data_IF_134990337314
#
_entry.id   IF_134990337314
#
_cell.length_a   1.000
_cell.length_b   1.000
_cell.length_c   1.000
_cell.angle_alpha   90.00
_cell.angle_beta   90.00
_cell.angle_gamma   90.00
#
_symmetry.space_group_name_H-M   'P 1'
#
loop_
_entity.id
_entity.type
_entity.pdbx_description
1 polymer ?
#
# COMPACT_ATOMS: atom_id res chain seq x y z
N UNK A 1 -14.98 -5.00 -1.88
CA UNK A 1 -14.34 -6.29 -1.68
C UNK A 1 -14.45 -7.16 0.04
N UNK A 2 -14.55 -8.16 -0.60
CA UNK A 2 -14.54 -9.13 1.25
C UNK A 2 -13.54 -9.81 1.49
N UNK A 3 -12.92 -10.46 2.66
CA UNK A 3 -11.74 -10.93 3.03
C UNK A 3 -11.96 -12.19 2.36
N UNK A 4 -10.66 -12.37 1.71
CA UNK A 4 -9.97 -12.95 0.88
C UNK A 4 -9.73 -12.85 -0.42
N UNK A 5 -10.60 -11.41 -1.07
CA UNK A 5 -10.41 -11.04 -2.42
C UNK A 5 -8.84 -10.71 -2.20
N UNK A 6 -8.38 -10.66 -3.89
CA UNK A 6 -6.68 -10.97 -4.32
C UNK A 6 -7.09 -9.74 -5.32
N UNK A 7 -6.31 -8.32 -5.45
CA UNK A 7 -6.08 -7.56 -6.12
C UNK A 7 -4.62 -7.76 -6.40
N UNK A 8 -4.27 -7.08 -7.46
CA UNK A 8 -2.50 -7.04 -8.13
C UNK A 8 -2.35 -5.61 -7.93
N UNK A 9 -1.19 -4.94 -7.90
CA UNK A 9 -0.55 -3.49 -8.00
C UNK A 9 -0.86 -3.25 -9.57
N UNK A 10 -1.19 -2.13 -10.04
CA UNK A 10 -1.67 -1.88 -10.79
C UNK A 10 -2.58 -2.10 -12.13
N UNK A 11 -3.34 -3.58 -11.59
CA UNK A 11 -4.69 -4.00 -11.61
C UNK A 11 -5.89 -3.26 -11.60
N UNK A 12 -7.12 -3.64 -11.82
CA UNK A 12 -8.42 -2.93 -11.17
C UNK A 12 -8.72 -3.29 -10.28
N UNK A 13 -8.89 -2.39 -9.12
CA UNK A 13 -9.53 -2.74 -7.60
C UNK A 13 -11.03 -2.27 -7.75
N UNK A 14 -11.77 -3.08 -7.81
CA UNK A 14 -13.20 -2.75 -7.83
C UNK A 14 -13.90 -2.70 -6.19
N UNK A 15 -14.13 -1.70 -6.48
CA UNK A 15 -15.32 -1.08 -5.02
C UNK A 15 -16.37 -0.70 -5.34
N UNK A 16 -17.17 -1.33 -4.50
CA UNK A 16 -18.77 -1.83 -4.46
C UNK A 16 -19.35 -0.82 -3.07
N UNK A 17 -20.26 -0.01 -3.05
CA UNK A 17 -20.96 0.35 -2.29
C UNK A 17 -22.74 0.35 -2.86
N UNK A 18 -23.73 0.11 -1.85
CA UNK A 18 -25.36 0.05 -1.93
C UNK A 18 -25.20 1.50 -2.33
N UNK A 19 -25.85 2.19 -3.31
CA UNK A 19 -26.42 3.19 -3.68
C UNK A 19 -27.49 4.25 -2.33
N UNK A 20 -27.10 5.11 -1.58
CA UNK A 20 -27.73 5.62 -0.80
C UNK A 20 -29.63 6.36 -1.37
N UNK A 21 -30.37 6.01 -1.40
CA UNK A 21 -31.72 5.51 -1.70
C UNK A 21 -31.88 7.31 -0.63
N UNK A 22 -31.63 7.56 0.44
CA UNK A 22 -32.11 8.98 0.66
C UNK A 22 -31.39 10.21 0.07
N UNK A 23 -30.71 10.04 -0.72
CA UNK A 23 -30.37 11.01 -1.92
C UNK A 23 -29.52 12.40 -0.94
N UNK A 24 -28.83 11.87 0.03
CA UNK A 24 -27.83 12.58 1.06
C UNK A 24 -26.50 12.54 0.66
N UNK A 25 -26.13 11.39 0.09
CA UNK A 25 -24.36 11.33 0.09
C UNK A 25 -24.32 11.78 -1.14
N UNK A 26 -24.34 12.74 -1.34
CA UNK A 26 -23.88 14.17 -2.82
C UNK A 26 -22.98 14.30 -2.90
N UNK A 27 -21.49 14.21 -1.77
CA UNK A 27 -20.27 14.10 -1.92
C UNK A 27 -19.42 13.34 -1.20
N UNK A 28 -19.31 12.13 -2.17
CA UNK A 28 -18.97 10.70 -1.16
C UNK A 28 -17.28 10.94 -1.32
N UNK A 29 -16.74 10.41 -0.33
CA UNK A 29 -15.15 10.06 -0.88
C UNK A 29 -14.51 8.76 -0.07
N UNK A 30 -13.73 8.02 -1.06
CA UNK A 30 -13.46 6.46 -0.78
C UNK A 30 -11.59 6.96 -0.60
N UNK A 31 -11.43 6.49 0.47
CA UNK A 31 -10.15 6.46 1.42
C UNK A 31 -9.39 5.02 1.33
N UNK A 32 -8.57 4.77 1.12
CA UNK A 32 -8.14 3.19 1.33
C UNK A 32 -7.14 3.32 2.01
N UNK A 33 -7.03 2.18 3.63
CA UNK A 33 -7.03 2.22 4.75
C UNK A 33 -6.13 1.19 4.91
N UNK A 34 -5.53 0.89 6.05
CA UNK A 34 -4.67 0.41 6.59
C UNK A 34 -4.90 0.52 7.97
N UNK A 35 -4.05 -0.53 8.74
CA UNK A 35 -4.18 -0.67 10.47
C UNK A 35 -5.59 -1.61 11.37
N UNK A 36 -5.27 -1.69 12.52
CA UNK A 36 -6.49 -2.09 13.55
C UNK A 36 -7.80 -1.70 13.32
N UNK A 37 -8.75 -2.10 13.65
CA UNK A 37 -9.89 -1.70 13.58
C UNK A 37 -10.96 -0.29 14.47
N UNK A 38 -10.10 0.01 15.71
CA UNK A 38 -10.03 1.04 16.34
C UNK A 38 -8.82 1.94 16.14
N UNK A 39 -7.95 1.82 15.47
CA UNK A 39 -6.58 2.93 14.83
C UNK A 39 -6.16 2.60 13.91
N UNK A 40 -7.03 2.76 12.41
CA UNK A 40 -6.86 2.61 11.15
C UNK A 40 -6.17 3.88 10.68
N UNK A 41 -5.52 3.59 9.52
CA UNK A 41 -4.45 4.84 9.36
C UNK A 41 -4.95 4.98 7.54
N UNK A 42 -5.16 6.55 7.14
CA UNK A 42 -5.64 6.56 5.70
C UNK A 42 -3.74 5.92 4.81
N UNK A 43 -4.03 5.08 3.59
CA UNK A 43 -2.75 5.08 3.00
C UNK A 43 -3.18 5.96 1.83
N UNK A 44 -4.33 6.25 1.21
CA UNK A 44 -4.04 6.88 -0.22
C UNK A 44 -5.56 7.25 -0.10
N UNK A 45 -6.35 8.90 -1.02
CA UNK A 45 -7.59 9.01 -1.15
C UNK A 45 -7.61 7.81 -2.46
N UNK A 46 -8.61 7.51 -2.40
CA UNK A 46 -9.39 6.46 -4.07
C UNK A 46 -9.93 7.63 -4.73
N UNK A 47 -11.38 8.03 -4.35
CA UNK A 47 -12.09 9.61 -5.13
C UNK A 47 -12.77 10.20 -3.87
N UNK A 48 -13.43 11.42 -4.42
CA UNK A 48 -13.93 12.22 -4.06
C UNK A 48 -15.35 12.63 -4.99
N UNK A 49 -15.62 13.68 -4.50
CA UNK A 49 -16.78 14.22 -5.17
C UNK A 49 -17.64 13.51 -5.94
N UNK A 50 -18.11 11.94 -5.53
CA UNK A 50 -18.81 11.13 -6.01
C UNK A 50 -20.15 11.10 -5.67
N UNK A 51 -21.32 11.34 -6.62
CA UNK A 51 -22.89 10.88 -5.71
C UNK A 51 -23.10 9.70 -5.34
N UNK A 52 -22.89 9.22 -4.05
CA UNK A 52 -23.15 8.46 -3.57
C UNK A 52 -24.56 7.35 -4.20
N UNK A 53 -25.30 8.03 -4.21
CA UNK A 53 -26.74 7.72 -4.52
C UNK A 53 -26.78 7.62 -6.03
N UNK A 54 -26.05 7.60 -7.17
CA UNK A 54 -25.77 7.15 -8.42
C UNK A 54 -25.61 5.64 -8.53
N UNK A 55 -26.24 4.82 -8.63
CA UNK A 55 -26.43 3.52 -9.09
C UNK A 55 -25.49 3.15 -10.33
N UNK A 56 -24.94 3.78 -11.30
CA UNK A 56 -24.08 3.89 -12.38
C UNK A 56 -22.55 4.23 -11.78
N UNK A 57 -22.08 4.45 -10.84
CA UNK A 57 -21.25 5.16 -10.22
C UNK A 57 -20.51 3.51 -9.65
N UNK A 58 -21.46 2.34 -9.28
CA UNK A 58 -21.27 1.88 -8.72
C UNK A 58 -20.91 0.17 -9.48
N UNK A 59 -20.41 -0.76 -9.56
CA UNK A 59 -19.23 -0.69 -8.83
C UNK A 59 -18.28 0.08 -10.03
N UNK A 60 -17.18 1.09 -8.85
CA UNK A 60 -16.26 1.78 -9.22
C UNK A 60 -14.96 0.85 -9.47
N UNK A 61 -14.09 1.39 -10.39
CA UNK A 61 -13.14 0.89 -10.78
C UNK A 61 -12.05 1.37 -10.53
N UNK A 62 -10.83 1.47 -9.80
CA UNK A 62 -9.75 1.86 -9.54
C UNK A 62 -8.13 1.24 -10.00
N UNK A 63 -7.87 2.04 -10.01
CA UNK A 63 -5.97 1.33 -10.40
C UNK A 63 -5.61 0.65 -9.06
N UNK A 64 -4.92 0.01 -8.78
CA UNK A 64 -4.71 -0.52 -7.57
C UNK A 64 -3.30 0.04 -7.58
N UNK A 65 -2.72 0.90 -6.14
CA UNK A 65 -1.78 1.08 -6.11
C UNK A 65 -1.07 0.26 -5.40
N UNK A 66 0.67 0.74 -5.89
CA UNK A 66 1.94 -0.12 -4.90
C UNK A 66 1.71 -0.24 -3.91
N UNK A 67 1.69 -0.61 -3.00
CA UNK A 67 1.88 -0.50 -1.33
C UNK A 67 2.81 -1.34 -0.66
N UNK A 68 3.79 -0.64 0.18
CA UNK A 68 4.32 -1.94 0.85
C UNK A 68 3.48 -1.74 3.14
N UNK A 69 3.13 -2.86 3.07
CA UNK A 69 3.84 -4.46 2.33
C UNK A 69 2.68 -4.79 1.06
N UNK A 70 3.02 -5.55 0.50
CA UNK A 70 1.70 -6.14 -0.08
C UNK A 70 1.20 -7.41 0.67
N UNK A 71 -0.18 -7.15 1.37
CA UNK A 71 -0.76 -7.87 2.29
C UNK A 71 -1.99 -7.73 2.42
N UNK A 72 -2.58 -9.09 3.25
CA UNK A 72 -4.00 -8.85 3.70
C UNK A 72 -4.92 -7.82 4.33
N UNK A 73 -3.68 -6.40 4.39
CA UNK A 73 -4.18 -5.35 5.11
C UNK A 73 -5.17 -4.39 4.99
N UNK A 74 -5.28 -4.24 3.52
CA UNK A 74 -6.19 -3.13 3.11
C UNK A 74 -7.58 -3.01 3.01
N UNK A 75 -8.19 -2.26 3.17
CA UNK A 75 -9.85 -1.90 3.04
C UNK A 75 -9.95 -0.64 2.80
N UNK A 76 -11.58 -0.60 2.02
CA UNK A 76 -12.00 0.82 1.70
C UNK A 76 -13.08 1.74 3.02
N UNK A 77 -12.99 2.70 3.29
CA UNK A 77 -13.87 3.60 3.92
C UNK A 77 -14.55 4.01 3.09
N UNK A 78 -15.22 4.34 3.19
CA UNK A 78 -16.64 4.69 2.09
C UNK A 78 -17.48 6.15 3.13
N UNK A 79 -17.42 7.36 2.69
CA UNK A 79 -18.25 8.51 3.49
C UNK A 79 -18.50 9.41 2.89
N UNK A 80 -19.72 10.22 3.09
CA UNK A 80 -19.77 11.59 3.19
C UNK A 80 -18.80 12.86 3.52
N UNK A 81 -18.21 13.01 2.85
CA UNK A 81 -17.50 14.08 3.31
C UNK A 81 -18.10 15.63 3.83
N UNK A 82 -19.48 15.77 3.37
CA UNK A 82 -20.24 16.72 3.82
C UNK A 82 -21.05 16.90 5.28
N UNK A 83 -20.90 15.41 6.06
CA UNK A 83 -21.39 15.25 6.98
C UNK A 83 -20.29 14.49 7.98
N UNK A 84 -19.26 13.18 7.10
CA UNK A 84 -18.32 12.85 7.98
C UNK A 84 -19.48 11.43 8.81
N UNK A 85 -20.64 11.63 9.26
CA UNK A 85 -21.33 10.61 9.78
C UNK A 85 -21.36 9.40 9.06
N UNK A 86 -21.49 8.30 10.22
CA UNK A 86 -21.57 6.83 10.02
C UNK A 86 -20.58 6.37 8.29
N UNK A 87 -19.39 6.37 8.24
CA UNK A 87 -18.74 5.80 7.58
C UNK A 87 -19.23 4.32 7.26
N UNK A 88 -19.40 3.28 5.98
CA UNK A 88 -19.17 2.20 5.28
C UNK A 88 -17.77 1.95 4.91
N UNK A 89 -17.65 0.44 5.40
CA UNK A 89 -16.23 -0.26 4.91
C UNK A 89 -16.64 -1.61 4.56
N UNK A 90 -15.32 -1.88 3.57
CA UNK A 90 -15.55 -3.23 2.81
C UNK A 90 -14.51 -4.36 3.67
N UNK A 91 -14.71 -5.23 3.38
CA UNK A 91 -13.52 -6.39 4.26
C UNK A 91 -12.56 -6.04 3.81
N UNK A 92 -11.46 -6.74 4.41
CA UNK A 92 -10.15 -6.55 4.44
C UNK A 92 -9.94 -7.30 3.32
N UNK A 93 -8.91 -6.79 2.41
CA UNK A 93 -8.37 -7.77 1.44
C UNK A 93 -6.70 -6.97 1.05
N UNK A 94 -6.26 -8.55 0.06
CA UNK A 94 -4.88 -8.48 -0.38
C UNK A 94 -4.87 -7.59 -1.73
N UNK A 95 -4.26 -6.27 -1.35
CA UNK A 95 -3.00 -5.87 -2.34
C UNK A 95 -1.80 -6.41 -2.82
N UNK A 96 -1.70 -7.70 -3.79
CA UNK A 96 -0.09 -8.72 -3.96
C UNK A 96 0.29 -7.48 -5.22
N UNK A 97 1.60 -7.76 -5.20
CA UNK A 97 2.33 -7.41 -6.22
C UNK A 97 2.07 -7.34 -7.50
N UNK A 98 2.70 -6.69 -8.58
CA UNK A 98 2.51 -7.15 -9.89
C UNK A 98 2.22 -8.75 -10.85
N UNK A 99 3.17 -9.60 -9.46
CA UNK A 99 3.70 -11.06 -9.95
C UNK A 99 2.66 -12.25 -9.01
N UNK A 100 2.03 -11.66 -8.05
CA UNK A 100 1.25 -12.28 -7.21
C UNK A 100 1.93 -12.73 -5.49
N UNK A 101 3.21 -11.86 -5.46
CA UNK A 101 3.35 -11.92 -4.08
C UNK A 101 2.91 -11.31 -3.20
N UNK A 102 3.00 -11.67 -2.06
CA UNK A 102 2.30 -11.17 -1.04
C UNK A 102 2.89 -11.86 0.71
N UNK A 103 2.87 -10.97 1.24
CA UNK A 103 3.17 -11.78 3.07
C UNK A 103 2.10 -11.56 4.42
N UNK A 104 1.90 -12.40 4.87
CA UNK A 104 0.96 -12.53 6.05
C UNK A 104 0.61 -11.27 6.71
N UNK A 105 -0.17 -10.78 7.35
CA UNK A 105 -0.38 -9.17 7.98
C UNK A 105 0.21 -10.08 9.52
N UNK A 106 0.65 -9.07 9.78
CA UNK A 106 2.14 -8.77 10.81
C UNK A 106 1.28 -9.12 11.98
N UNK A 107 0.38 -8.79 12.24
CA UNK A 107 -0.39 -9.16 13.67
C UNK A 107 -1.68 -10.20 13.15
N UNK A 108 -1.87 -11.30 14.18
CA UNK A 108 -3.10 -12.10 14.11
C UNK A 108 -4.18 -11.93 14.56
N UNK A 109 -4.00 -10.91 15.74
CA UNK A 109 -4.89 -10.87 16.31
C UNK A 109 -5.26 -8.59 16.79
N UNK A 110 -6.64 -8.26 16.90
CA UNK A 110 -6.62 -7.37 17.02
C UNK A 110 -5.85 -6.77 18.29
N UNK A 111 -5.90 -5.41 18.76
CA UNK A 111 -5.17 -5.10 20.11
C UNK A 111 -6.58 -5.67 21.33
N UNK A 112 -7.69 -5.53 21.05
CA UNK A 112 -8.85 -6.25 21.84
C UNK A 112 -9.10 -7.53 21.93
N UNK A 113 -8.20 -8.37 21.28
CA UNK A 113 -8.07 -9.99 21.74
C UNK A 113 -9.02 -10.83 19.79
N UNK A 114 -9.42 -9.77 19.38
CA UNK A 114 -10.91 -10.01 17.66
C UNK A 114 -9.60 -11.27 16.89
N UNK A 115 -9.77 -12.09 16.50
CA UNK A 115 -8.84 -13.14 15.67
C UNK A 115 -9.20 -12.39 14.35
N UNK A 116 -8.92 -11.48 14.20
CA UNK A 116 -8.87 -10.18 13.10
C UNK A 116 -7.26 -9.80 12.67
N UNK A 117 -6.24 -10.07 11.68
CA UNK A 117 -5.30 -9.87 11.42
C UNK A 117 -5.29 -8.48 10.57
N UNK A 118 -4.01 -7.79 11.25
CA UNK A 118 -4.09 -6.40 10.32
C UNK A 118 -2.47 -6.47 10.40
N UNK A 119 -2.26 -5.04 10.05
CA UNK A 119 -0.79 -4.54 9.48
C UNK A 119 -1.42 -2.67 9.72
N UNK A 120 -0.16 -2.26 9.26
CA UNK A 120 -0.18 -0.90 8.47
C UNK A 120 0.64 -0.75 7.32
N UNK A 121 0.15 -0.23 6.42
CA UNK A 121 0.80 -0.20 4.82
C UNK A 121 0.47 1.47 4.40
N UNK A 122 1.75 1.24 3.76
CA UNK A 122 1.69 2.85 2.70
C UNK A 122 2.08 2.98 1.18
N UNK A 123 1.91 3.52 0.56
CA UNK A 123 2.26 3.63 -0.63
C UNK A 123 3.71 3.23 -0.34
N UNK A 124 4.47 2.31 -1.86
CA UNK A 124 5.49 2.05 -1.93
C UNK A 124 6.15 3.89 -2.81
N UNK A 125 7.63 3.44 -2.05
CA UNK A 125 8.03 4.61 -2.89
C UNK A 125 8.27 4.34 -4.19
N UNK A 126 8.55 4.77 -5.27
CA UNK A 126 8.95 4.53 -6.33
C UNK A 126 10.37 5.25 -6.11
N UNK A 127 11.01 4.64 -5.46
CA UNK A 127 12.47 5.09 -5.67
C UNK A 127 13.52 4.39 -6.87
N UNK A 128 13.00 4.18 -7.93
CA UNK A 128 13.78 3.68 -8.84
C UNK A 128 14.91 4.12 -8.80
N UNK A 129 16.03 3.85 -7.84
CA UNK A 129 17.32 4.19 -8.20
C UNK A 129 18.39 3.48 -9.05
N UNK A 130 18.57 4.37 -9.99
CA UNK A 130 19.20 3.65 -10.87
C UNK A 130 20.76 3.89 -9.90
N UNK A 131 21.64 2.94 -9.56
CA UNK A 131 23.45 2.93 -9.35
C UNK A 131 23.44 3.83 -10.19
N UNK A 132 24.10 4.83 -9.36
CA UNK A 132 25.50 5.85 -10.46
C UNK A 132 26.37 4.37 -10.85
N UNK A 133 26.82 4.28 -12.06
CA UNK A 133 27.74 3.93 -12.27
C UNK A 133 29.02 4.60 -11.28
N UNK A 134 30.04 3.72 -10.63
CA UNK A 134 31.19 4.61 -10.05
C UNK A 134 31.83 4.90 -10.54
N UNK A 135 31.71 6.70 -10.03
CA UNK A 135 32.98 7.37 -10.75
C UNK A 135 34.36 6.84 -10.62
N UNK A 136 35.18 6.75 -11.71
CA UNK A 136 36.16 6.41 -12.00
C UNK A 136 37.49 7.94 -11.99
N UNK A 137 37.71 8.27 -11.07
CA UNK A 137 39.36 9.26 -10.95
C UNK A 137 40.35 8.94 -10.33
N UNK A 138 41.13 8.74 -11.11
CA UNK A 138 42.45 7.92 -11.15
C UNK A 138 43.44 9.00 -10.36
N UNK A 139 44.46 8.33 -9.70
CA UNK A 139 46.10 8.73 -9.48
C UNK A 139 46.21 10.48 -9.09
N UNK A 140 46.83 10.49 -8.05
CA UNK A 140 48.23 11.23 -7.53
C UNK A 140 48.98 10.63 -6.86
N UNK A 141 50.70 10.24 -7.17
CA UNK A 141 51.14 9.58 -5.82
C UNK A 141 51.51 10.26 -5.45
N UNK A 142 52.65 10.43 -3.82
CA UNK A 142 53.48 10.65 -3.64
C UNK A 142 54.32 9.32 -1.81
N UNK A 143 54.96 8.81 -2.36
CA UNK A 143 55.34 7.70 -1.12
C UNK A 143 56.66 9.03 -0.61
N UNK A 144 57.64 8.63 0.38
CA UNK A 144 58.32 7.52 1.09
C UNK A 144 57.67 6.98 2.54
N UNK A 145 58.11 5.67 3.13
CA UNK A 145 59.16 5.39 3.14
C UNK A 145 59.36 3.75 3.94
N UNK A 146 59.99 2.31 3.58
CA UNK A 146 60.54 1.35 3.97
C UNK A 146 59.50 0.19 4.51
N UNK A 147 59.39 -0.85 3.85
CA UNK A 147 60.64 -2.20 4.08
C UNK A 147 59.98 -2.98 5.05
N UNK A 148 59.52 -4.38 4.57
CA UNK A 148 60.48 -5.12 3.76
C UNK A 148 59.83 -6.59 3.81
N UNK A 149 59.93 -6.99 2.36
CA UNK A 149 59.66 -8.07 1.75
C UNK A 149 59.71 -9.31 2.46
N UNK A 150 58.91 -10.61 2.31
CA UNK A 150 59.13 -11.30 1.43
C UNK A 150 58.35 -12.87 1.23
N UNK A 151 58.60 -13.31 0.09
CA UNK A 151 58.35 -14.66 -0.64
C UNK A 151 57.69 -15.83 0.26
N UNK A 152 56.50 -16.70 -0.74
CA UNK A 152 56.91 -16.99 -2.01
C UNK A 152 55.54 -18.55 -2.01
N UNK A 153 54.69 -17.97 -3.25
CA UNK A 153 54.37 -18.71 -4.38
C UNK A 153 54.17 -20.17 -4.08
N UNK A 154 53.54 -20.46 -5.48
CA UNK A 154 52.38 -21.67 -5.76
C UNK A 154 53.10 -22.97 -6.48
N UNK A 155 52.73 -24.13 -6.08
CA UNK A 155 51.85 -25.08 -6.88
C UNK A 155 51.12 -26.06 -6.82
#
# INVERSE_FOLDING_TARGET
>A
PAPGTIYYEGSSCIIQWNSDTTGTWKNMTIDLMSGPNLSMTKVTTVATGLDGSDASLTPFNWTCPSVTPCSAIYFYQIYDSSTQDSPSWTGRFTIASPHGASIPPPNATQPNGEAIPWGFGALASNTTSIPLPPSATAKNDTNPTTATSSLAAAS
#
